data_IF_923541565001
#
_entry.id   IF_923541565001
#
_cell.length_a   1.000
_cell.length_b   1.000
_cell.length_c   1.000
_cell.angle_alpha   90.00
_cell.angle_beta   90.00
_cell.angle_gamma   90.00
#
_symmetry.space_group_name_H-M   'P 1'
#
loop_
_entity.id
_entity.type
_entity.pdbx_description
1 polymer ?
#
# COMPACT_ATOMS: atom_id res chain seq x y z
N UNK A 1 10.11 -0.73 -12.59
CA UNK A 1 10.29 0.99 -11.96
C UNK A 1 9.69 1.02 -11.21
N UNK A 2 10.01 1.15 -9.69
CA UNK A 2 9.10 1.26 -8.31
C UNK A 2 8.46 2.60 -8.70
N UNK A 3 7.17 2.53 -8.89
CA UNK A 3 6.47 4.09 -9.07
C UNK A 3 6.11 4.81 -7.43
N UNK A 4 6.19 6.10 -7.44
CA UNK A 4 5.67 6.76 -6.08
C UNK A 4 4.42 7.37 -6.12
N UNK A 5 3.80 6.74 -4.58
CA UNK A 5 2.24 7.05 -4.81
C UNK A 5 2.51 8.20 -3.23
N UNK A 6 2.32 8.99 -3.47
CA UNK A 6 1.56 10.52 -2.62
C UNK A 6 0.32 10.34 -2.28
N UNK A 7 0.02 10.05 -0.37
CA UNK A 7 -1.11 10.38 -0.08
C UNK A 7 -1.03 11.11 1.01
N UNK A 8 -2.79 11.61 0.57
CA UNK A 8 -3.04 13.00 1.55
C UNK A 8 -3.50 12.48 3.38
N UNK A 9 -2.80 12.58 4.20
CA UNK A 9 -3.21 12.43 5.62
C UNK A 9 -2.73 13.27 6.52
N UNK A 10 -3.42 13.18 7.28
CA UNK A 10 -3.19 14.28 9.18
C UNK A 10 -2.39 13.78 9.20
N UNK A 11 -1.09 15.03 10.02
CA UNK A 11 -0.33 14.67 10.83
C UNK A 11 -0.61 13.84 11.79
N UNK A 12 -1.40 13.80 12.38
CA UNK A 12 -1.50 13.01 13.79
C UNK A 12 -1.50 10.94 14.02
N UNK A 13 -2.75 11.25 12.31
CA UNK A 13 -2.93 9.79 11.95
C UNK A 13 -1.21 9.60 11.37
N UNK A 14 -0.16 9.92 10.69
CA UNK A 14 0.49 9.54 10.41
C UNK A 14 1.32 9.48 11.31
N UNK A 15 1.58 10.23 12.20
CA UNK A 15 2.80 10.06 13.36
C UNK A 15 2.11 8.29 14.23
N UNK A 16 0.87 8.19 14.58
CA UNK A 16 0.17 7.18 14.98
C UNK A 16 0.64 5.92 13.83
N UNK A 17 0.71 6.16 12.71
CA UNK A 17 1.15 4.94 11.83
C UNK A 17 2.70 4.66 11.33
N UNK A 18 3.39 5.99 11.72
CA UNK A 18 4.18 5.68 11.97
C UNK A 18 5.12 4.83 13.38
N UNK A 19 5.02 4.85 14.07
CA UNK A 19 4.60 3.97 15.91
C UNK A 19 3.90 3.07 15.20
N UNK A 20 3.01 2.24 15.06
CA UNK A 20 2.63 1.18 14.65
C UNK A 20 3.78 0.21 13.66
N UNK A 21 3.97 1.11 12.98
CA UNK A 21 4.47 0.58 12.19
C UNK A 21 6.09 0.05 12.68
N UNK A 22 6.98 0.83 13.06
CA UNK A 22 7.96 0.59 13.66
C UNK A 22 8.11 -0.31 14.76
N UNK A 23 6.44 -0.28 15.99
CA UNK A 23 6.49 -1.66 16.18
C UNK A 23 6.52 -2.79 15.99
N UNK A 24 6.12 -2.84 15.02
CA UNK A 24 6.15 -3.95 13.86
C UNK A 24 7.16 -4.41 13.38
N UNK A 25 8.70 -3.68 13.25
CA UNK A 25 9.80 -3.84 12.74
C UNK A 25 9.60 -3.77 11.08
N UNK A 26 9.09 -2.81 10.43
CA UNK A 26 8.87 -2.26 9.49
C UNK A 26 9.08 -0.51 9.17
N UNK A 27 9.08 -0.22 7.82
CA UNK A 27 8.54 1.42 7.63
C UNK A 27 7.28 1.60 7.45
N UNK A 28 6.97 2.44 7.45
CA UNK A 28 5.80 2.78 7.04
C UNK A 28 5.02 2.51 5.48
N UNK A 29 6.25 3.18 4.59
CA UNK A 29 6.18 1.98 3.27
C UNK A 29 5.98 1.06 3.03
N UNK A 30 6.75 0.12 4.23
CA UNK A 30 6.92 -1.38 3.89
C UNK A 30 5.49 -2.02 4.31
N UNK A 31 4.82 -0.87 5.64
CA UNK A 31 3.77 -1.67 6.61
C UNK A 31 2.46 -1.55 5.35
N UNK A 32 2.08 -0.40 4.41
CA UNK A 32 1.55 0.26 3.96
C UNK A 32 1.60 -0.34 2.83
N UNK A 33 2.34 -1.14 1.57
CA UNK A 33 2.55 -2.25 0.84
C UNK A 33 1.78 -3.41 0.69
N UNK A 34 2.05 -3.82 2.41
CA UNK A 34 1.61 -5.02 2.88
C UNK A 34 0.12 -5.00 3.09
N UNK A 35 -0.24 -3.68 3.55
CA UNK A 35 -1.73 -3.52 3.87
C UNK A 35 -2.51 -3.55 2.31
N UNK A 36 -1.84 -2.64 1.22
CA UNK A 36 -1.82 -2.68 0.23
C UNK A 36 -2.48 -3.67 -0.67
N UNK A 37 -1.75 -4.79 -0.90
CA UNK A 37 -1.07 -6.37 -0.91
C UNK A 37 -2.58 -7.31 -0.57
N UNK A 38 -2.75 -6.80 0.65
CA UNK A 38 -4.15 -7.63 1.44
C UNK A 38 -5.26 -7.40 1.14
N UNK A 39 -5.50 -5.88 0.71
CA UNK A 39 -7.04 -5.55 0.20
C UNK A 39 -7.23 -5.85 -0.94
N UNK A 40 -6.23 -6.10 -1.85
CA UNK A 40 -6.44 -6.46 -3.77
C UNK A 40 -6.19 -8.44 -3.62
N UNK A 41 -5.52 -8.67 -2.61
CA UNK A 41 -6.02 -10.24 -2.17
C UNK A 41 -7.48 -11.15 -1.79
N UNK A 42 -7.86 -10.14 -0.54
CA UNK A 42 -8.44 -10.06 0.04
C UNK A 42 -10.54 -9.90 -1.17
N UNK A 43 -10.10 -8.96 -1.69
CA UNK A 43 -10.86 -8.76 -3.07
C UNK A 43 -10.94 -9.29 -3.81
N UNK A 44 -9.85 -10.10 -4.12
CA UNK A 44 -9.81 -10.63 -5.65
C UNK A 44 -10.32 -12.62 -4.72
N UNK A 45 -10.10 -12.58 -4.33
CA UNK A 45 -10.67 -13.96 -3.44
C UNK A 45 -12.28 -13.98 -3.14
N UNK A 46 -12.98 -13.05 -3.07
CA UNK A 46 -14.02 -12.68 -3.01
C UNK A 46 -15.26 -12.56 -4.21
N UNK A 47 -14.19 -11.84 -5.32
CA UNK A 47 -14.67 -11.05 -6.35
C UNK A 47 -14.31 -11.73 -7.51
N UNK A 48 -13.49 -12.84 -7.58
CA UNK A 48 -12.92 -12.88 -8.96
C UNK A 48 -11.01 -12.23 -9.21
N UNK A 49 -10.29 -12.25 -10.27
CA UNK A 49 -8.98 -11.78 -10.21
C UNK A 49 -9.20 -10.79 -10.42
N UNK A 50 -8.42 -9.64 -10.68
CA UNK A 50 -8.79 -8.29 -11.15
C UNK A 50 -7.67 -8.11 -12.49
N UNK A 51 -8.38 -8.00 -13.23
CA UNK A 51 -7.23 -8.19 -14.78
C UNK A 51 -6.96 -6.63 -14.92
N UNK A 52 -5.87 -6.39 -14.74
CA UNK A 52 -5.00 -4.52 -15.67
C UNK A 52 -4.29 -4.84 -15.90
N UNK A 53 -4.53 -3.79 -17.54
CA UNK A 53 -3.65 -4.20 -18.46
C UNK A 53 -2.80 -2.74 -17.56
N UNK A 54 -1.61 -3.35 -17.52
CA UNK A 54 -0.21 -2.34 -16.63
C UNK A 54 0.45 -1.98 -17.99
N UNK A 55 0.12 -0.84 -18.37
CA UNK A 55 0.44 -0.08 -19.46
C UNK A 55 2.28 0.52 -19.21
N UNK A 56 3.06 -0.08 -19.68
CA UNK A 56 4.58 0.45 -19.55
C UNK A 56 4.66 1.59 -19.93
N UNK A 57 3.75 2.69 -19.35
CA UNK A 57 4.58 4.18 -19.82
C UNK A 57 6.04 4.58 -19.96
N UNK A 58 6.27 4.84 -21.04
CA UNK A 58 7.60 5.32 -20.98
C UNK A 58 7.78 6.48 -20.68
N UNK A 59 8.48 7.03 -19.27
CA UNK A 59 8.92 7.90 -19.02
C UNK A 59 10.06 7.94 -17.90
#
# INVERSE_FOLDING_TARGET
MLRNFTLRIDDELLAKFHYVSRYSGRSANSQLLMMVRKIVEQFEQANGVIQVDVEKDKQ
#
